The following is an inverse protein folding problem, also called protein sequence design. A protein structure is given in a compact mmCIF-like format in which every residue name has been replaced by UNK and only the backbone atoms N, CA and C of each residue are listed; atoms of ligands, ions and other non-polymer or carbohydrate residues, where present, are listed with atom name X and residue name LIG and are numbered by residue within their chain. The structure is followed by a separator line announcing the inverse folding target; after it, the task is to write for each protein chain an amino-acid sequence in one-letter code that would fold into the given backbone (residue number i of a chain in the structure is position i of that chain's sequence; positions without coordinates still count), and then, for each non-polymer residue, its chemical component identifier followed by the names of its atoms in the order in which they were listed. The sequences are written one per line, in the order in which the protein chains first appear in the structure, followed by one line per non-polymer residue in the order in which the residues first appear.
data_IF_116630696172
#
_entry.id   IF_116630696172
#
_cell.length_a   1.000
_cell.length_b   1.000
_cell.length_c   1.000
_cell.angle_alpha   90.00
_cell.angle_beta   90.00
_cell.angle_gamma   90.00
#
_symmetry.space_group_name_H-M   'P 1'
#
loop_
_entity.id
_entity.type
_entity.pdbx_description
1 polymer ?
#
# COMPACT_ATOMS: atom_id res chain seq x y z
N UNK A 1 82.54 30.05 49.82
CA UNK A 1 82.44 28.62 49.40
C UNK A 1 80.90 28.37 49.00
N UNK A 2 80.31 28.50 50.42
CA UNK A 2 78.68 28.29 50.90
C UNK A 2 77.81 28.72 49.58
N UNK A 3 78.00 29.91 48.94
CA UNK A 3 76.85 30.20 48.18
C UNK A 3 77.18 29.91 47.00
N UNK A 4 78.03 29.21 46.39
CA UNK A 4 78.14 28.72 45.50
C UNK A 4 77.34 27.15 45.33
N UNK A 5 77.47 26.70 46.21
CA UNK A 5 77.40 25.34 46.46
C UNK A 5 75.74 24.99 46.50
N UNK A 6 75.07 26.54 47.66
CA UNK A 6 73.56 26.58 47.35
C UNK A 6 73.34 27.05 45.97
N UNK A 7 74.08 27.82 45.61
CA UNK A 7 73.33 28.02 44.33
C UNK A 7 73.03 26.76 43.32
N UNK A 8 74.38 25.73 43.01
CA UNK A 8 74.39 24.49 42.24
C UNK A 8 73.07 23.72 42.61
N UNK A 9 72.74 23.58 43.81
CA UNK A 9 71.85 22.79 44.92
C UNK A 9 70.14 23.03 44.05
N UNK A 10 70.19 24.44 44.24
CA UNK A 10 68.63 25.35 43.42
C UNK A 10 68.76 24.83 42.32
N UNK A 11 69.92 25.20 41.59
CA UNK A 11 69.99 24.46 40.02
C UNK A 11 69.76 23.50 39.96
N UNK A 12 69.72 22.26 40.30
CA UNK A 12 70.05 20.85 40.37
C UNK A 12 68.06 20.29 40.87
N UNK A 13 67.91 21.51 41.68
CA UNK A 13 66.26 21.10 42.23
C UNK A 13 65.03 21.54 40.91
N UNK A 14 65.57 22.84 40.64
CA UNK A 14 64.75 23.57 39.87
C UNK A 14 64.72 22.14 38.21
N UNK A 15 66.10 21.61 37.75
CA UNK A 15 65.86 21.11 36.93
C UNK A 15 65.22 19.91 37.05
N UNK A 16 65.20 19.30 38.44
CA UNK A 16 64.59 17.64 38.74
C UNK A 16 63.22 18.33 38.42
N UNK A 17 62.36 19.25 38.78
CA UNK A 17 61.17 19.98 38.95
C UNK A 17 60.54 20.33 37.75
N UNK A 18 61.64 20.47 36.69
CA UNK A 18 61.08 20.91 35.20
C UNK A 18 61.30 19.52 34.61
N UNK A 19 61.72 18.27 34.91
CA UNK A 19 62.07 17.38 34.22
C UNK A 19 60.75 16.62 35.14
N UNK A 20 60.02 16.62 35.91
CA UNK A 20 59.10 16.03 36.50
C UNK A 20 57.77 16.61 36.00
N UNK A 21 57.98 18.25 35.61
CA UNK A 21 56.58 18.99 35.27
C UNK A 21 56.30 18.47 33.31
N UNK A 22 57.82 17.97 32.87
CA UNK A 22 57.76 18.02 31.57
C UNK A 22 57.16 16.32 31.26
N UNK A 23 57.71 15.41 31.92
CA UNK A 23 56.85 14.12 31.74
C UNK A 23 55.59 14.61 31.94
N UNK A 24 55.24 14.95 32.74
CA UNK A 24 53.37 15.18 33.45
C UNK A 24 52.75 15.40 32.34
N UNK A 25 53.32 16.60 32.28
CA UNK A 25 52.73 17.46 30.76
C UNK A 25 52.69 16.23 29.84
N UNK A 26 53.91 16.06 28.96
CA UNK A 26 53.67 14.74 28.10
C UNK A 26 52.73 13.57 28.42
N UNK A 27 52.62 12.83 29.91
CA UNK A 27 51.42 11.81 29.65
C UNK A 27 49.79 12.97 29.97
N UNK A 28 49.75 13.62 29.91
CA UNK A 28 48.94 14.64 29.70
C UNK A 28 48.11 14.67 28.58
N UNK A 29 49.40 15.50 27.72
CA UNK A 29 49.25 15.35 26.13
C UNK A 29 48.51 13.92 25.58
N UNK A 30 48.91 12.86 25.84
CA UNK A 30 49.02 11.75 25.60
C UNK A 30 47.80 11.21 25.58
N UNK A 31 47.12 11.35 27.28
CA UNK A 31 45.76 10.64 27.59
C UNK A 31 44.93 12.13 26.63
N UNK A 32 44.73 13.02 26.58
CA UNK A 32 44.19 14.50 25.96
C UNK A 32 43.75 13.65 24.40
N UNK A 33 44.82 13.72 23.76
CA UNK A 33 44.70 12.77 22.32
C UNK A 33 44.12 11.87 22.40
N UNK A 34 44.55 10.94 23.29
CA UNK A 34 43.33 9.88 23.13
C UNK A 34 42.04 9.53 23.47
N UNK A 35 41.83 10.70 24.56
CA UNK A 35 40.26 11.21 24.77
C UNK A 35 39.61 11.55 23.59
N UNK A 36 40.36 12.49 22.92
CA UNK A 36 39.92 13.69 21.68
C UNK A 36 39.27 12.60 20.54
N UNK A 37 40.40 11.43 20.08
CA UNK A 37 40.29 10.31 19.40
C UNK A 37 39.09 9.50 19.55
N UNK A 38 38.69 9.47 21.47
CA UNK A 38 37.73 8.68 21.44
C UNK A 38 35.97 9.69 21.39
N UNK A 39 36.76 10.82 21.75
CA UNK A 39 34.86 11.87 22.01
C UNK A 39 34.62 11.75 20.12
N UNK A 40 35.74 11.84 19.19
CA UNK A 40 35.00 12.28 17.73
C UNK A 40 34.94 10.78 17.26
N UNK A 41 34.94 10.04 17.68
CA UNK A 41 34.23 8.47 17.60
C UNK A 41 33.05 8.17 17.85
N UNK A 42 33.22 8.85 19.38
CA UNK A 42 31.66 8.99 19.67
C UNK A 42 30.67 9.52 18.99
N UNK A 43 31.12 10.93 18.99
CA UNK A 43 30.35 11.58 18.14
C UNK A 43 29.56 11.06 16.81
N UNK A 44 30.76 10.67 16.24
CA UNK A 44 30.51 10.27 14.65
C UNK A 44 29.23 9.50 15.27
N UNK A 45 28.92 8.36 15.79
CA UNK A 45 28.42 7.32 15.83
C UNK A 45 27.11 7.55 16.64
N UNK A 46 27.14 8.50 17.08
CA UNK A 46 26.04 9.19 17.80
C UNK A 46 24.60 10.55 16.45
N UNK A 47 25.83 11.08 15.60
CA UNK A 47 25.25 11.44 14.68
C UNK A 47 24.41 10.30 13.62
N UNK A 48 25.45 9.36 13.52
CA UNK A 48 25.28 8.20 12.70
C UNK A 48 23.76 7.24 13.05
N UNK A 49 23.76 7.49 14.32
CA UNK A 49 22.75 6.82 15.43
C UNK A 49 21.14 7.69 15.30
N UNK A 50 21.35 9.31 15.37
CA UNK A 50 20.30 10.52 15.52
C UNK A 50 19.89 10.42 13.93
N UNK A 51 20.38 10.07 12.53
CA UNK A 51 19.97 10.01 11.12
C UNK A 51 19.36 9.07 10.69
N UNK A 52 19.82 7.49 11.78
CA UNK A 52 18.74 6.56 11.50
C UNK A 52 17.58 6.04 11.76
N UNK A 53 17.46 7.11 13.31
CA UNK A 53 16.12 7.34 13.84
C UNK A 53 15.32 8.29 13.55
N UNK A 54 15.91 8.94 12.55
CA UNK A 54 14.90 10.54 12.07
C UNK A 54 14.68 9.35 10.68
N UNK A 55 15.43 9.04 10.01
CA UNK A 55 15.07 7.59 8.90
C UNK A 55 13.76 7.08 9.68
N UNK A 56 13.63 6.23 9.84
CA UNK A 56 12.99 5.44 10.61
C UNK A 56 11.61 5.70 11.41
N UNK A 57 12.07 7.27 12.12
CA UNK A 57 10.69 7.95 11.95
C UNK A 57 10.00 8.59 10.48
N UNK A 58 10.18 8.77 9.92
CA UNK A 58 9.85 9.02 8.64
C UNK A 58 9.09 8.23 7.85
N UNK A 59 9.52 6.77 7.95
CA UNK A 59 9.08 5.41 7.23
C UNK A 59 8.24 5.32 8.27
N UNK A 60 8.05 5.50 9.26
CA UNK A 60 6.72 5.16 10.32
C UNK A 60 5.51 5.84 10.05
N UNK A 61 6.24 6.93 9.43
CA UNK A 61 5.12 8.29 9.39
C UNK A 61 4.30 7.89 7.97
N UNK A 62 4.82 7.31 7.02
CA UNK A 62 4.84 7.34 5.58
C UNK A 62 3.90 5.87 5.80
N UNK A 63 4.29 4.82 6.13
CA UNK A 63 3.40 3.64 6.61
C UNK A 63 2.22 3.56 7.58
N UNK A 64 2.33 4.48 8.08
CA UNK A 64 0.94 4.89 8.91
C UNK A 64 0.09 5.70 8.16
N UNK A 65 0.79 6.55 7.53
CA UNK A 65 0.00 7.76 6.26
C UNK A 65 -1.26 6.55 5.17
N UNK A 66 -0.41 5.47 4.66
CA UNK A 66 -0.68 4.43 4.03
C UNK A 66 -1.56 3.34 4.65
N UNK A 67 -1.26 3.07 6.02
CA UNK A 67 -2.46 1.87 6.65
C UNK A 67 -3.90 3.03 6.90
N UNK A 68 -3.60 4.23 7.21
CA UNK A 68 -4.55 5.03 7.17
C UNK A 68 -6.02 5.20 6.18
N UNK A 69 -5.23 5.16 4.67
CA UNK A 69 -5.70 4.65 3.49
C UNK A 69 -6.30 3.56 3.55
N UNK A 70 -5.58 2.84 3.44
CA UNK A 70 -6.29 1.01 3.25
C UNK A 70 -7.27 0.96 3.97
N UNK A 71 -7.51 1.81 5.32
CA UNK A 71 -8.64 1.69 6.26
C UNK A 71 -9.82 2.46 5.59
N UNK A 72 -9.75 3.42 5.77
CA UNK A 72 -10.70 4.41 4.39
C UNK A 72 -10.88 3.75 3.04
N UNK A 73 -10.49 3.49 2.41
CA UNK A 73 -11.08 2.36 1.38
C UNK A 73 -11.82 1.23 1.95
N UNK A 74 -11.30 0.27 3.30
CA UNK A 74 -11.95 -0.37 3.57
C UNK A 74 -13.58 -0.21 3.84
N UNK A 75 -13.25 1.02 4.63
CA UNK A 75 -14.97 1.49 5.46
C UNK A 75 -15.78 2.05 3.92
N UNK A 76 -15.02 2.22 2.81
CA UNK A 76 -16.17 2.90 0.99
C UNK A 76 -16.59 1.69 0.65
N UNK A 77 -15.58 0.43 0.80
CA UNK A 77 -15.89 -0.95 0.04
C UNK A 77 -17.51 -1.43 1.03
N UNK A 78 -17.02 -1.37 2.35
CA UNK A 78 -18.37 -1.65 3.20
C UNK A 78 -19.81 -0.64 2.95
N UNK A 79 -19.91 0.23 2.94
CA UNK A 79 -20.43 0.96 2.53
C UNK A 79 -21.25 0.78 0.88
N UNK A 80 -20.52 0.66 -0.04
CA UNK A 80 -20.51 -0.43 -1.29
C UNK A 80 -21.16 -1.44 -1.40
N UNK A 81 -21.07 -2.12 -0.43
CA UNK A 81 -21.54 -3.51 -0.52
C UNK A 81 -22.92 -3.78 0.31
N UNK A 82 -22.84 -2.96 1.19
CA UNK A 82 -23.73 -2.67 2.52
C UNK A 82 -25.27 -2.29 1.45
N UNK A 83 -24.91 -0.98 0.75
CA UNK A 83 -26.08 -0.53 -0.66
C UNK A 83 -26.04 -1.74 -1.60
N UNK A 84 -25.90 -1.87 -2.13
CA UNK A 84 -25.68 -3.16 -2.92
C UNK A 84 -26.58 -4.49 -2.37
N UNK A 85 -25.98 -4.42 -1.36
CA UNK A 85 -27.20 -5.84 -0.69
C UNK A 85 -28.30 -5.42 -0.53
N UNK A 86 -28.62 -4.20 -0.35
CA UNK A 86 -30.17 -3.85 -0.06
C UNK A 86 -30.92 -3.88 -1.44
N UNK A 87 -30.28 -3.23 -2.59
CA UNK A 87 -30.40 -2.81 -3.46
C UNK A 87 -30.68 -4.26 -4.44
N UNK A 88 -29.90 -5.25 -4.03
CA UNK A 88 -30.30 -6.72 -4.89
C UNK A 88 -31.49 -7.21 -3.81
N UNK A 89 -31.63 -7.04 -2.68
CA UNK A 89 -33.16 -7.52 -1.54
C UNK A 89 -34.00 -6.84 -2.54
N UNK A 90 -33.98 -5.75 -2.78
CA UNK A 90 -35.32 -4.74 -2.89
C UNK A 90 -35.60 -5.39 -4.28
N UNK A 91 -34.59 -5.68 -5.32
CA UNK A 91 -34.75 -6.05 -6.61
C UNK A 91 -35.23 -7.49 -6.46
N UNK A 92 -34.64 -8.22 -5.70
CA UNK A 92 -35.45 -10.17 -5.41
C UNK A 92 -36.90 -9.51 -5.04
N UNK A 93 -37.56 -9.29 -4.44
CA UNK A 93 -38.78 -8.56 -3.45
C UNK A 93 -39.46 -8.24 -5.08
N UNK A 94 -38.98 -7.20 -5.97
CA UNK A 94 -39.74 -6.58 -7.06
C UNK A 94 -40.18 -7.62 -8.06
N UNK A 95 -38.93 -8.39 -8.63
CA UNK A 95 -39.11 -9.63 -9.02
C UNK A 95 -40.04 -10.81 -8.74
N UNK A 96 -40.23 -10.74 -7.15
CA UNK A 96 -41.27 -12.19 -6.70
C UNK A 96 -42.61 -11.14 -7.15
N UNK A 97 -42.58 -9.87 -6.40
CA UNK A 97 -43.90 -9.56 -6.45
C UNK A 97 -44.29 -9.35 -8.25
N UNK A 98 -43.68 -8.68 -9.05
CA UNK A 98 -44.21 -8.68 -10.21
C UNK A 98 -44.36 -9.79 -11.09
N UNK A 99 -43.63 -11.01 -10.39
CA UNK A 99 -43.94 -12.33 -11.04
C UNK A 99 -45.49 -13.13 -10.44
N UNK A 100 -45.09 -12.89 -9.39
CA UNK A 100 -46.64 -13.40 -8.19
C UNK A 100 -47.93 -13.18 -8.45
N UNK A 101 -47.92 -11.62 -8.37
CA UNK A 101 -49.26 -10.78 -8.16
C UNK A 101 -49.63 -10.70 -9.72
N UNK A 102 -48.61 -10.48 -10.49
CA UNK A 102 -48.85 -9.86 -11.98
C UNK A 102 -49.12 -10.68 -13.06
N UNK A 103 -48.02 -11.10 -13.16
CA UNK A 103 -47.29 -11.72 -14.45
C UNK A 103 -48.57 -13.24 -14.45
N UNK A 104 -48.20 -13.96 -13.85
CA UNK A 104 -48.48 -15.26 -13.87
C UNK A 104 -50.32 -15.07 -13.59
N UNK A 105 -50.83 -14.49 -13.11
CA UNK A 105 -52.45 -14.24 -12.45
C UNK A 105 -52.78 -13.78 -14.47
N UNK A 106 -52.30 -12.96 -14.61
CA UNK A 106 -52.42 -12.06 -16.27
C UNK A 106 -52.00 -13.73 -17.57
N UNK A 107 -50.81 -13.98 -16.94
CA UNK A 107 -50.47 -15.26 -17.87
C UNK A 107 -51.45 -16.28 -17.95
N UNK A 108 -52.08 -16.36 -16.88
CA UNK A 108 -53.36 -17.99 -16.81
C UNK A 108 -54.87 -17.13 -17.29
N UNK A 109 -55.08 -15.98 -17.06
CA UNK A 109 -56.13 -15.20 -17.73
C UNK A 109 -55.85 -15.13 -19.18
N UNK A 110 -54.95 -14.89 -19.51
CA UNK A 110 -54.69 -14.71 -21.48
C UNK A 110 -54.62 -16.38 -21.65
N UNK A 111 -54.22 -17.04 -21.50
CA UNK A 111 -53.79 -18.37 -21.81
C UNK A 111 -55.51 -19.41 -21.60
N UNK A 112 -56.27 -19.11 -20.61
CA UNK A 112 -57.69 -19.25 -20.73
C UNK A 112 -58.20 -18.26 -21.89
N UNK A 113 -58.41 -17.06 -21.86
CA UNK A 113 -58.81 -16.59 -23.36
C UNK A 113 -58.61 -17.10 -24.87
N UNK A 114 -57.23 -17.77 -24.59
CA UNK A 114 -56.84 -18.43 -25.88
C UNK A 114 -57.10 -20.01 -26.28
N UNK A 115 -56.89 -20.63 -25.25
CA UNK A 115 -57.99 -21.26 -25.28
C UNK A 115 -59.49 -21.72 -25.73
N UNK A 116 -59.59 -20.64 -25.10
CA UNK A 116 -61.35 -20.60 -25.68
C UNK A 116 -61.78 -19.98 -26.74
N UNK A 117 -60.32 -19.11 -27.86
CA UNK A 117 -60.74 -19.18 -28.81
C UNK A 117 -59.97 -20.05 -29.92
N UNK A 118 -59.44 -21.51 -29.27
CA UNK A 118 -58.69 -22.07 -30.32
C UNK A 118 -57.18 -22.06 -30.18
N UNK A 119 -56.72 -21.07 -30.00
CA UNK A 119 -55.13 -20.89 -29.82
C UNK A 119 -54.27 -21.39 -29.10
N UNK A 120 -52.67 -21.19 -29.08
CA UNK A 120 -52.17 -21.74 -28.47
C UNK A 120 -51.77 -21.38 -27.27
N UNK A 121 -51.75 -22.16 -25.92
CA UNK A 121 -50.81 -21.41 -25.21
C UNK A 121 -49.89 -20.19 -25.00
N UNK A 122 -49.63 -19.23 -24.48
CA UNK A 122 -47.93 -18.68 -24.34
C UNK A 122 -46.99 -19.50 -23.90
N UNK A 123 -45.54 -19.50 -24.16
CA UNK A 123 -44.67 -19.85 -23.61
C UNK A 123 -44.64 -19.27 -21.75
N UNK A 124 -43.75 -19.95 -21.28
CA UNK A 124 -43.77 -19.82 -19.72
C UNK A 124 -42.88 -18.65 -19.71
N UNK A 125 -43.20 -17.91 -18.67
CA UNK A 125 -41.97 -17.12 -18.19
C UNK A 125 -40.29 -17.74 -18.10
N UNK A 126 -40.04 -18.44 -17.29
CA UNK A 126 -39.07 -19.52 -17.40
C UNK A 126 -38.63 -19.62 -18.89
N UNK A 127 -39.32 -20.19 -20.09
CA UNK A 127 -38.95 -20.43 -21.00
C UNK A 127 -38.39 -19.19 -22.16
N UNK A 128 -39.09 -18.24 -21.89
CA UNK A 128 -38.43 -16.64 -21.86
C UNK A 128 -37.55 -16.42 -21.10
N UNK A 129 -37.27 -16.53 -20.16
CA UNK A 129 -35.92 -16.16 -19.73
C UNK A 129 -34.56 -16.88 -20.08
N UNK A 130 -35.01 -17.90 -20.06
CA UNK A 130 -33.70 -19.19 -20.86
C UNK A 130 -33.66 -18.61 -22.54
N UNK A 131 -34.55 -17.99 -23.11
CA UNK A 131 -33.99 -17.79 -24.26
C UNK A 131 -33.61 -17.13 -24.30
N UNK A 132 -33.98 -15.18 -23.29
CA UNK A 132 -33.06 -14.06 -23.36
C UNK A 132 -31.39 -14.59 -22.48
N UNK A 133 -31.41 -15.02 -21.73
CA UNK A 133 -29.98 -15.43 -20.96
C UNK A 133 -29.76 -15.92 -22.45
N UNK A 134 -30.05 -17.05 -23.31
CA UNK A 134 -29.16 -17.80 -24.20
C UNK A 134 -28.91 -16.69 -25.46
N UNK A 135 -29.70 -15.45 -25.54
CA UNK A 135 -29.35 -14.67 -26.48
C UNK A 135 -28.33 -13.69 -25.78
N UNK A 136 -28.34 -12.99 -24.42
CA UNK A 136 -27.13 -12.19 -24.11
C UNK A 136 -26.15 -13.74 -24.00
N UNK A 137 -25.82 -14.37 -23.95
CA UNK A 137 -24.81 -15.39 -23.67
C UNK A 137 -24.11 -15.21 -25.64
N UNK A 138 -24.98 -15.41 -26.42
CA UNK A 138 -24.98 -15.06 -27.67
C UNK A 138 -24.06 -13.23 -27.95
N UNK A 139 -24.63 -13.00 -27.61
CA UNK A 139 -24.13 -11.26 -28.01
C UNK A 139 -22.74 -11.09 -27.04
N UNK A 140 -22.54 -11.37 -26.07
CA UNK A 140 -21.05 -11.49 -25.42
C UNK A 140 -20.07 -12.34 -25.68
N UNK A 141 -20.41 -14.12 -26.96
CA UNK A 141 -19.60 -14.23 -27.78
C UNK A 141 -19.34 -13.80 -28.64
N UNK A 142 -20.01 -13.05 -29.59
CA UNK A 142 -19.93 -12.17 -30.71
C UNK A 142 -18.70 -10.83 -30.14
N UNK A 143 -19.28 -10.22 -29.04
CA UNK A 143 -18.32 -9.38 -28.52
C UNK A 143 -17.13 -9.82 -28.55
N UNK A 144 -16.78 -10.51 -28.00
CA UNK A 144 -15.36 -11.33 -27.97
C UNK A 144 -14.82 -11.82 -28.63
N UNK A 145 -15.39 -12.32 -29.73
CA UNK A 145 -15.38 -12.85 -31.31
C UNK A 145 -14.77 -11.14 -31.93
N UNK A 146 -15.29 -9.76 -31.90
CA UNK A 146 -15.04 -8.74 -32.83
C UNK A 146 -13.75 -8.46 -31.97
N UNK A 147 -13.57 -8.66 -30.73
CA UNK A 147 -12.28 -8.12 -29.87
C UNK A 147 -11.05 -8.79 -29.88
N UNK A 148 -11.68 -10.27 -30.44
CA UNK A 148 -10.18 -10.97 -31.08
C UNK A 148 -10.11 -10.96 -32.22
N UNK A 149 -10.62 -10.41 -33.34
CA UNK A 149 -10.38 -10.16 -34.38
C UNK A 149 -9.23 -8.60 -34.63
N UNK A 150 -7.92 -10.11 -35.50
CA UNK A 150 -6.94 -8.50 -35.35
C UNK A 150 -7.21 -8.57 -37.18
N UNK A 151 -7.05 -7.09 -37.25
CA UNK A 151 -6.69 -6.40 -38.26
C UNK A 151 -6.06 -7.23 -39.43
N UNK A 152 -6.45 -8.03 -40.03
CA UNK A 152 -5.86 -8.85 -41.32
C UNK A 152 -6.18 -8.06 -42.46
N UNK A 153 -5.83 -6.43 -42.44
CA UNK A 153 -5.79 -5.68 -43.34
C UNK A 153 -4.28 -4.66 -42.76
N UNK A 154 -3.32 -4.87 -43.52
CA UNK A 154 -2.23 -4.53 -43.98
C UNK A 154 -1.09 -5.10 -44.06
N UNK A 155 -0.93 -5.97 -45.21
CA UNK A 155 -0.16 -6.89 -45.95
C UNK A 155 1.03 -5.37 -46.57
N UNK A 156 1.78 -5.56 -46.95
CA UNK A 156 2.44 -4.86 -48.03
C UNK A 156 3.53 -3.60 -47.45
N UNK A 157 4.56 -3.64 -47.35
CA UNK A 157 6.02 -3.09 -47.80
C UNK A 157 7.10 -2.05 -47.07
N UNK A 158 8.15 -3.09 -46.89
CA UNK A 158 9.40 -2.22 -47.58
C UNK A 158 10.57 -3.49 -47.36
N UNK A 159 10.81 -3.38 -48.37
CA UNK A 159 12.27 -3.75 -49.04
C UNK A 159 12.95 -2.80 -48.86
N UNK A 160 14.15 -2.50 -48.22
CA UNK A 160 15.28 -2.32 -48.47
C UNK A 160 16.73 -2.59 -47.36
#
# INVERSE_FOLDING_TARGET
MDVMDDTMRDQMDTLQTLYRQSQALSDCKTDLLAKRDMLDKKQHLYEEVVAERQRLNKEKRTLLDMLNKIQQDMDSITDIESNLHREQQDLLRQVETLQNDTYEPLHDNVNALRIKQGLPKLPSFQQELEAHMAHMLEQRRQTWQQEQSPSSSSSSRRRR
#
